data_IF_366260391425
#
_entry.id   IF_366260391425
#
_cell.length_a   1.000
_cell.length_b   1.000
_cell.length_c   1.000
_cell.angle_alpha   90.00
_cell.angle_beta   90.00
_cell.angle_gamma   90.00
#
_symmetry.space_group_name_H-M   'P 1'
#
loop_
_entity.id
_entity.type
_entity.pdbx_description
1 polymer ?
#
# COMPACT_ATOMS: atom_id res chain seq x y z
N UNK A 1 37.12 -28.67 -1.26
CA UNK A 1 37.79 -28.88 0.24
C UNK A 1 37.80 -27.45 0.80
N UNK A 2 36.72 -26.89 1.60
CA UNK A 2 36.85 -25.69 2.25
C UNK A 2 38.12 -26.34 3.55
N UNK A 3 39.36 -25.26 3.65
CA UNK A 3 39.87 -25.22 4.55
C UNK A 3 39.59 -25.16 5.80
N UNK A 4 39.55 -26.31 6.81
CA UNK A 4 39.64 -26.47 7.86
C UNK A 4 39.45 -25.24 9.15
N UNK A 5 40.74 -24.10 8.21
CA UNK A 5 41.54 -23.16 8.96
C UNK A 5 40.23 -21.84 9.00
N UNK A 6 39.93 -21.90 7.88
CA UNK A 6 38.79 -21.12 7.38
C UNK A 6 37.40 -20.83 8.25
N UNK A 7 36.82 -22.12 8.26
CA UNK A 7 35.85 -22.91 9.03
C UNK A 7 36.18 -21.90 10.63
N UNK A 8 36.82 -22.31 11.53
CA UNK A 8 37.91 -21.69 12.24
C UNK A 8 38.09 -20.45 12.81
N UNK A 9 38.27 -19.93 12.20
CA UNK A 9 38.66 -18.58 11.41
C UNK A 9 37.38 -17.95 11.74
N UNK A 10 36.36 -18.24 11.28
CA UNK A 10 34.84 -17.43 11.18
C UNK A 10 34.02 -17.95 12.16
N UNK A 11 34.40 -19.17 13.11
CA UNK A 11 33.62 -19.32 14.20
C UNK A 11 34.33 -18.38 15.49
N UNK A 12 35.61 -18.34 15.47
CA UNK A 12 35.76 -17.28 16.46
C UNK A 12 35.57 -15.97 16.14
N UNK A 13 35.71 -15.79 15.13
CA UNK A 13 35.22 -14.03 14.81
C UNK A 13 33.36 -14.05 15.09
N UNK A 14 32.88 -14.82 14.66
CA UNK A 14 31.30 -14.77 15.19
C UNK A 14 31.15 -14.94 16.84
N UNK A 15 31.88 -15.53 17.30
CA UNK A 15 31.78 -15.65 18.60
C UNK A 15 32.41 -14.38 19.44
N UNK A 16 33.51 -13.58 18.90
CA UNK A 16 33.66 -12.01 19.23
C UNK A 16 32.61 -11.23 19.25
N UNK A 17 32.10 -11.31 18.20
CA UNK A 17 30.85 -10.31 17.67
C UNK A 17 29.64 -10.79 18.19
N UNK A 18 29.46 -11.99 18.07
CA UNK A 18 28.06 -12.09 18.31
C UNK A 18 27.84 -12.29 20.08
N UNK A 19 28.88 -12.91 21.04
CA UNK A 19 28.85 -13.62 22.10
C UNK A 19 29.44 -12.30 23.11
N UNK A 20 30.46 -11.86 22.70
CA UNK A 20 31.24 -11.14 23.67
C UNK A 20 31.09 -9.70 22.97
N UNK A 21 30.55 -9.07 21.94
CA UNK A 21 29.64 -7.47 21.71
C UNK A 21 31.06 -6.99 21.68
N UNK A 22 31.90 -7.48 21.05
CA UNK A 22 32.89 -6.90 20.14
C UNK A 22 32.70 -6.73 18.87
N UNK A 23 33.16 -4.87 18.61
CA UNK A 23 33.14 -4.29 17.59
C UNK A 23 33.92 -5.37 16.12
N UNK A 24 33.30 -4.80 14.89
CA UNK A 24 34.50 -5.19 13.68
C UNK A 24 35.85 -4.44 13.97
N UNK A 25 36.07 -3.25 14.60
CA UNK A 25 37.08 -2.86 14.81
C UNK A 25 38.00 -3.41 15.78
N UNK A 26 37.48 -3.51 16.72
CA UNK A 26 38.65 -4.55 18.02
C UNK A 26 38.75 -5.71 17.40
N UNK A 27 37.82 -6.20 16.89
CA UNK A 27 38.35 -7.96 16.46
C UNK A 27 39.13 -8.10 15.49
N UNK A 28 39.28 -6.62 14.57
CA UNK A 28 40.12 -6.37 13.29
C UNK A 28 41.61 -6.41 14.34
N UNK A 29 41.69 -5.30 15.34
CA UNK A 29 42.85 -5.26 16.04
C UNK A 29 43.34 -6.43 16.72
N UNK A 30 42.29 -7.48 17.20
CA UNK A 30 42.92 -8.24 17.90
C UNK A 30 43.44 -9.24 17.39
N UNK A 31 43.14 -9.69 16.16
CA UNK A 31 42.89 -10.92 14.99
C UNK A 31 44.62 -10.26 13.99
N UNK A 32 44.72 -9.05 13.95
CA UNK A 32 45.79 -8.35 13.35
C UNK A 32 45.23 -8.32 12.10
N UNK A 33 43.86 -8.16 11.51
CA UNK A 33 43.40 -8.82 9.80
C UNK A 33 42.95 -7.42 10.11
N UNK A 34 42.32 -7.15 8.83
CA UNK A 34 41.78 -5.85 7.99
C UNK A 34 39.89 -6.02 8.66
N UNK A 35 39.48 -4.81 8.87
CA UNK A 35 37.76 -4.88 9.31
C UNK A 35 37.75 -5.20 8.19
N UNK A 36 37.67 -5.18 6.90
CA UNK A 36 36.63 -5.28 5.97
C UNK A 36 36.62 -7.01 5.26
N UNK A 37 38.33 -7.42 6.28
CA UNK A 37 37.60 -9.25 5.83
C UNK A 37 36.78 -9.58 7.20
N UNK A 38 37.00 -9.20 7.84
CA UNK A 38 36.02 -9.43 9.52
C UNK A 38 34.68 -9.17 8.76
N UNK A 39 33.95 -8.00 8.23
CA UNK A 39 32.70 -8.29 7.61
C UNK A 39 32.58 -9.11 6.71
N UNK A 40 33.33 -9.65 5.66
CA UNK A 40 33.49 -10.33 4.90
C UNK A 40 32.95 -12.36 5.54
N UNK A 41 34.22 -12.20 6.15
CA UNK A 41 33.67 -13.13 7.32
C UNK A 41 32.51 -13.12 7.92
N UNK A 42 32.15 -12.58 8.87
CA UNK A 42 30.64 -12.40 9.34
C UNK A 42 29.62 -12.87 8.58
N UNK A 43 29.37 -12.19 7.12
CA UNK A 43 28.74 -12.69 6.35
C UNK A 43 28.74 -13.67 5.66
N UNK A 44 29.85 -14.36 5.35
CA UNK A 44 29.81 -15.84 4.87
C UNK A 44 29.63 -16.52 6.00
N UNK A 45 30.00 -16.49 7.23
CA UNK A 45 29.43 -17.39 8.59
C UNK A 45 27.90 -17.66 8.22
N UNK A 46 27.29 -16.62 8.58
CA UNK A 46 25.48 -16.75 8.26
C UNK A 46 25.43 -17.32 6.64
N UNK A 47 26.02 -16.87 6.09
CA UNK A 47 25.63 -17.35 4.41
C UNK A 47 25.96 -19.11 4.45
N UNK A 48 26.93 -19.61 4.83
CA UNK A 48 27.23 -20.92 5.46
C UNK A 48 26.02 -21.50 6.42
N UNK A 49 25.47 -20.90 7.40
CA UNK A 49 24.50 -21.59 8.28
C UNK A 49 25.44 -21.78 9.09
N UNK A 50 27.00 -21.27 9.39
CA UNK A 50 27.64 -20.90 10.81
C UNK A 50 27.05 -20.23 12.15
N UNK A 51 26.20 -19.24 11.61
CA UNK A 51 25.84 -18.38 12.26
C UNK A 51 24.69 -18.19 11.81
N UNK A 52 23.40 -18.42 13.10
CA UNK A 52 22.09 -18.54 12.59
C UNK A 52 21.52 -17.62 13.44
N UNK A 53 21.21 -16.60 13.06
CA UNK A 53 20.11 -15.16 13.68
C UNK A 53 18.75 -15.53 13.82
N UNK A 54 18.22 -15.83 15.04
CA UNK A 54 16.60 -15.59 15.10
C UNK A 54 16.10 -14.31 15.86
N UNK A 55 15.36 -14.02 15.44
CA UNK A 55 14.30 -12.92 15.96
C UNK A 55 13.20 -13.43 16.74
N UNK A 56 12.99 -13.03 18.12
CA UNK A 56 11.48 -13.53 19.20
C UNK A 56 10.57 -12.76 18.07
N UNK A 57 9.82 -13.48 17.58
CA UNK A 57 8.16 -12.73 16.82
C UNK A 57 7.21 -12.45 18.23
N UNK A 58 7.63 -13.34 19.22
CA UNK A 58 6.28 -13.69 20.48
C UNK A 58 6.34 -12.45 21.42
N UNK A 59 7.01 -11.10 21.23
CA UNK A 59 6.82 -9.98 21.54
C UNK A 59 6.28 -8.81 20.73
N UNK A 60 6.06 -9.59 19.48
CA UNK A 60 4.86 -8.62 18.53
C UNK A 60 5.05 -9.48 17.06
N UNK A 61 3.56 -10.00 17.20
CA UNK A 61 2.86 -10.92 16.47
C UNK A 61 3.02 -10.13 15.08
N UNK A 62 2.53 -8.97 15.01
CA UNK A 62 2.05 -8.22 13.64
C UNK A 62 3.54 -7.87 13.00
N UNK A 63 4.80 -7.86 13.60
CA UNK A 63 5.81 -8.05 13.01
C UNK A 63 5.94 -9.42 12.06
N UNK A 64 5.62 -10.20 12.41
CA UNK A 64 5.93 -11.35 11.98
C UNK A 64 5.00 -11.69 10.62
N UNK A 65 3.72 -11.54 11.11
CA UNK A 65 3.05 -11.25 9.57
C UNK A 65 3.24 -10.34 8.99
N UNK A 66 3.48 -8.61 9.23
CA UNK A 66 3.96 -8.11 7.76
C UNK A 66 5.35 -8.43 7.27
N UNK A 67 6.23 -9.45 7.63
CA UNK A 67 7.49 -10.07 6.96
C UNK A 67 6.81 -10.81 6.20
N UNK A 68 5.75 -11.82 6.78
CA UNK A 68 5.37 -12.77 5.81
C UNK A 68 4.63 -12.62 4.57
N UNK A 69 3.27 -11.83 4.96
CA UNK A 69 3.00 -10.95 3.64
C UNK A 69 3.82 -10.50 2.73
N UNK A 70 4.28 -9.25 3.30
CA UNK A 70 5.78 -8.46 2.67
C UNK A 70 6.42 -9.78 1.43
N UNK A 71 6.78 -10.75 1.94
CA UNK A 71 7.37 -12.34 1.17
C UNK A 71 6.71 -12.67 0.44
N UNK A 72 5.13 -13.34 0.75
CA UNK A 72 4.31 -14.31 0.14
C UNK A 72 4.70 -13.44 -1.75
N UNK A 73 4.03 -12.28 -1.60
CA UNK A 73 3.43 -11.28 -2.51
C UNK A 73 4.54 -10.62 -2.84
N UNK A 74 5.77 -10.40 -2.49
CA UNK A 74 6.82 -9.95 -3.34
C UNK A 74 6.80 -7.71 -2.82
N UNK A 75 5.90 -7.76 -1.34
CA UNK A 75 5.29 -5.99 -1.68
C UNK A 75 6.71 -5.26 -0.94
N UNK A 76 6.43 -3.76 -1.48
CA UNK A 76 7.51 -3.11 -0.45
C UNK A 76 7.73 -2.92 0.96
N UNK A 77 6.50 -2.76 1.41
CA UNK A 77 5.72 -2.36 2.75
C UNK A 77 4.89 -2.91 3.11
N UNK A 78 4.69 -3.49 4.58
CA UNK A 78 3.36 -4.52 5.32
C UNK A 78 3.37 -3.51 6.22
N UNK A 79 2.15 -3.15 7.09
CA UNK A 79 1.46 -2.49 7.85
C UNK A 79 0.58 -3.66 8.74
N UNK A 80 0.56 -4.46 9.60
CA UNK A 80 -0.31 -5.22 10.13
C UNK A 80 -1.02 -4.48 11.71
N UNK A 81 -1.94 -4.22 12.00
CA UNK A 81 -2.66 -3.10 13.19
C UNK A 81 -2.93 -4.66 13.82
N UNK A 82 -2.63 -5.14 15.17
CA UNK A 82 -3.69 -5.83 16.01
C UNK A 82 -5.16 -4.83 15.58
N UNK A 83 -6.37 -6.43 16.09
CA UNK A 83 -7.88 -6.03 15.93
C UNK A 83 -8.67 -7.28 16.18
N UNK A 84 -8.07 -8.38 16.31
CA UNK A 84 -9.23 -9.34 16.59
C UNK A 84 -10.19 -9.44 17.80
N UNK A 85 -10.26 -8.44 18.49
CA UNK A 85 -10.68 -7.99 19.45
C UNK A 85 -11.78 -6.63 19.62
N UNK A 86 -11.29 -5.71 18.50
CA UNK A 86 -11.86 -3.96 18.79
C UNK A 86 -13.29 -4.39 17.26
N UNK A 87 -13.90 -3.27 17.68
CA UNK A 87 -15.18 -2.93 16.39
C UNK A 87 -14.61 -2.79 15.00
N UNK A 88 -14.75 -2.28 14.15
CA UNK A 88 -14.45 -2.12 12.49
C UNK A 88 -14.04 -0.47 12.78
N UNK A 89 -14.49 0.32 13.15
CA UNK A 89 -14.19 1.62 13.38
C UNK A 89 -12.87 1.54 14.10
N UNK A 90 -12.80 1.45 14.85
CA UNK A 90 -11.26 1.06 15.82
C UNK A 90 -10.50 0.68 15.15
N UNK A 91 -10.54 -0.55 14.58
CA UNK A 91 -9.41 -1.04 13.68
C UNK A 91 -9.28 -0.08 12.38
N UNK A 92 -10.33 0.53 11.98
CA UNK A 92 -10.11 1.22 10.75
C UNK A 92 -9.43 2.95 11.28
N UNK A 93 -9.22 3.55 12.22
CA UNK A 93 -8.62 4.21 13.02
C UNK A 93 -7.47 3.71 13.08
N UNK A 94 -6.76 2.55 13.68
CA UNK A 94 -5.42 2.42 13.98
C UNK A 94 -4.89 1.89 12.43
N UNK A 95 -5.34 1.11 11.66
CA UNK A 95 -4.99 1.39 10.23
C UNK A 95 -4.88 2.52 9.29
N UNK A 96 -5.91 3.80 10.14
CA UNK A 96 -4.96 5.34 9.67
C UNK A 96 -4.31 6.06 10.18
N UNK A 97 -3.75 5.58 11.36
CA UNK A 97 -2.65 6.16 11.90
C UNK A 97 -1.19 5.62 11.56
N UNK A 98 -1.39 4.11 11.36
CA UNK A 98 -0.20 3.80 11.08
C UNK A 98 0.26 3.65 9.71
N UNK A 99 -1.16 3.34 9.05
CA UNK A 99 -0.37 4.07 7.35
C UNK A 99 -0.16 5.33 7.16
N UNK A 100 -1.10 6.45 8.05
CA UNK A 100 -0.19 7.85 8.09
C UNK A 100 1.44 8.04 8.00
N UNK A 101 1.94 7.38 9.44
CA UNK A 101 3.12 7.24 9.64
C UNK A 101 3.99 6.45 8.41
N UNK A 102 3.43 5.44 8.07
CA UNK A 102 3.88 4.93 6.78
C UNK A 102 4.42 5.64 5.48
N UNK A 103 3.27 6.60 5.55
CA UNK A 103 2.90 7.42 4.54
C UNK A 103 3.96 8.49 4.67
N UNK A 104 3.61 9.35 5.88
CA UNK A 104 4.61 10.30 6.03
C UNK A 104 6.36 9.65 6.29
N UNK A 105 6.55 8.61 6.29
CA UNK A 105 8.10 8.14 5.98
C UNK A 105 8.66 8.15 4.70
N UNK A 106 7.31 7.34 4.01
CA UNK A 106 7.65 7.30 2.15
C UNK A 106 8.29 8.40 1.48
N UNK A 107 6.91 9.34 1.86
CA UNK A 107 7.00 11.07 1.08
C UNK A 107 8.48 11.74 0.80
N UNK A 108 9.11 11.70 -0.22
CA UNK A 108 10.27 12.46 -0.70
C UNK A 108 10.11 13.79 -1.08
N UNK A 109 10.61 14.79 -0.77
CA UNK A 109 10.08 16.25 -1.35
C UNK A 109 10.04 16.96 -3.11
N UNK A 110 8.78 17.12 -3.57
CA UNK A 110 8.35 17.26 -4.85
C UNK A 110 7.58 15.89 -5.29
N UNK A 111 7.49 15.35 -4.53
CA UNK A 111 6.56 14.04 -5.14
C UNK A 111 5.06 14.32 -5.36
N UNK A 112 4.56 13.64 -6.45
CA UNK A 112 3.06 13.59 -6.62
C UNK A 112 2.21 12.31 -6.47
N UNK A 113 1.59 13.27 -5.53
CA UNK A 113 0.58 12.12 -4.38
C UNK A 113 -0.83 12.11 -4.63
N UNK A 114 -0.83 10.58 -5.21
CA UNK A 114 -2.91 10.29 -5.42
C UNK A 114 -3.57 10.03 -4.53
N UNK A 115 -4.35 10.49 -4.75
CA UNK A 115 -5.77 9.97 -3.64
C UNK A 115 -6.59 9.39 -4.45
N UNK A 116 -6.99 8.46 -3.38
CA UNK A 116 -8.72 7.85 -4.09
C UNK A 116 -9.72 8.38 -2.74
N UNK A 117 -10.80 8.22 -3.05
CA UNK A 117 -11.69 7.99 -2.12
C UNK A 117 -11.97 6.89 -0.83
N UNK A 118 -12.97 7.15 -0.10
CA UNK A 118 -13.57 6.03 0.88
C UNK A 118 -13.09 6.61 2.62
N UNK A 119 -13.67 5.28 3.19
CA UNK A 119 -13.58 5.54 4.55
C UNK A 119 -11.97 5.18 5.29
N UNK A 120 -11.29 4.09 4.12
CA UNK A 120 -9.87 4.01 4.93
C UNK A 120 -8.85 4.77 4.15
N UNK A 121 -8.97 5.64 2.90
CA UNK A 121 -8.08 6.55 2.69
C UNK A 121 -8.87 7.65 3.66
N UNK A 122 -9.90 7.95 4.21
CA UNK A 122 -10.21 9.18 4.93
C UNK A 122 -9.79 8.77 6.15
N UNK A 123 -9.65 7.82 6.81
CA UNK A 123 -9.60 7.53 8.47
C UNK A 123 -7.57 7.81 8.41
N UNK A 124 -6.78 7.40 6.93
CA UNK A 124 -5.70 7.66 6.80
C UNK A 124 -5.08 9.34 7.11
N UNK A 125 -6.15 10.33 6.06
CA UNK A 125 -6.00 11.39 5.71
C UNK A 125 -5.89 11.95 6.88
N UNK A 126 -6.90 11.57 7.99
CA UNK A 126 -7.46 12.30 9.43
C UNK A 126 -6.31 12.45 10.14
N UNK A 127 -5.24 11.31 9.99
CA UNK A 127 -4.17 11.01 11.23
C UNK A 127 -2.59 11.49 10.50
N UNK A 128 -2.88 11.96 9.13
CA UNK A 128 -1.85 12.72 8.63
C UNK A 128 -1.43 13.77 9.60
N UNK A 129 0.10 13.62 10.18
CA UNK A 129 0.70 15.12 10.88
C UNK A 129 0.70 16.12 10.37
N UNK A 130 0.24 17.57 10.86
CA UNK A 130 0.84 18.56 10.38
C UNK A 130 2.07 18.80 10.00
N UNK A 131 2.32 18.91 8.83
CA UNK A 131 4.04 19.40 8.40
C UNK A 131 4.54 20.43 9.02
N UNK A 132 5.81 20.39 9.55
CA UNK A 132 6.36 21.39 10.20
C UNK A 132 6.52 22.45 8.93
N UNK A 133 7.74 21.83 8.00
CA UNK A 133 7.73 22.34 6.86
C UNK A 133 7.23 22.20 5.71
N UNK A 134 7.20 22.73 4.51
CA UNK A 134 6.73 21.90 2.82
C UNK A 134 7.67 21.13 2.16
N UNK A 135 7.08 19.94 2.31
CA UNK A 135 7.92 19.10 1.00
C UNK A 135 7.63 19.44 -0.36
N UNK A 136 7.29 20.30 -0.73
CA UNK A 136 6.65 20.77 -1.97
C UNK A 136 5.86 19.83 -2.66
N UNK A 137 5.12 19.01 -1.83
CA UNK A 137 4.27 17.89 -2.60
C UNK A 137 3.12 18.53 -3.52
N UNK A 138 2.57 17.48 -4.34
CA UNK A 138 1.65 17.58 -4.98
C UNK A 138 0.66 16.62 -4.94
N UNK A 139 -0.86 16.84 -4.52
CA UNK A 139 -1.42 16.22 -4.29
C UNK A 139 -2.99 16.41 -5.10
N UNK A 140 -2.84 15.17 -5.97
CA UNK A 140 -4.08 15.00 -7.06
C UNK A 140 -4.84 14.01 -6.64
N UNK A 141 -6.06 13.85 -7.03
CA UNK A 141 -7.28 13.28 -7.24
C UNK A 141 -6.77 11.96 -8.25
N UNK A 142 -6.95 10.89 -8.02
CA UNK A 142 -6.51 9.97 -9.23
C UNK A 142 -7.92 8.86 -10.05
N UNK A 143 -9.08 9.47 -9.65
CA UNK A 143 -10.77 9.08 -9.65
C UNK A 143 -11.46 10.79 -9.88
N UNK A 144 -12.39 10.77 -10.48
CA UNK A 144 -13.26 11.85 -10.59
C UNK A 144 -14.13 11.85 -9.28
N UNK A 145 -15.14 12.85 -9.09
CA UNK A 145 -16.17 12.85 -7.83
C UNK A 145 -16.71 11.81 -7.43
N UNK A 146 -17.48 11.03 -6.29
CA UNK A 146 -18.20 9.99 -6.33
C UNK A 146 -20.13 10.52 -6.85
N UNK A 147 -20.03 12.07 -7.22
CA UNK A 147 -21.11 12.00 -7.58
C UNK A 147 -22.16 12.15 -6.57
N UNK A 148 -22.21 12.45 -5.16
CA UNK A 148 -22.87 12.43 -4.06
C UNK A 148 -23.53 11.02 -3.27
N UNK A 149 -22.47 9.84 -3.81
CA UNK A 149 -23.56 9.01 -3.68
C UNK A 149 -22.35 8.47 -2.41
N UNK A 150 -21.74 9.18 -2.00
CA UNK A 150 -20.70 8.82 -0.76
C UNK A 150 -20.76 10.00 0.24
N UNK A 151 -20.90 10.19 1.80
CA UNK A 151 -21.04 11.35 2.72
C UNK A 151 -19.68 12.45 2.01
N UNK A 152 -19.93 13.42 2.32
CA UNK A 152 -18.26 14.90 1.87
C UNK A 152 -17.09 13.85 2.27
N UNK A 153 -17.24 13.94 3.95
CA UNK A 153 -15.59 13.33 3.93
C UNK A 153 -14.68 12.65 3.46
N UNK A 154 -15.55 11.80 2.80
CA UNK A 154 -15.04 10.68 2.06
C UNK A 154 -15.09 10.59 0.64
N UNK A 155 -15.41 11.87 0.26
CA UNK A 155 -14.85 12.83 -1.09
C UNK A 155 -13.50 12.77 -1.66
N UNK A 156 -13.27 12.51 -3.03
CA UNK A 156 -11.70 12.31 -3.17
C UNK A 156 -11.19 13.74 -3.42
N UNK A 157 -12.26 14.95 -3.61
CA UNK A 157 -11.67 16.09 -3.11
C UNK A 157 -11.13 16.64 -2.09
N UNK A 158 -12.08 16.59 -1.12
CA UNK A 158 -12.09 16.60 0.14
C UNK A 158 -10.58 16.06 1.27
N UNK A 159 -10.62 14.74 0.62
CA UNK A 159 -9.48 13.99 0.51
C UNK A 159 -8.28 14.76 0.60
N UNK A 160 -7.81 14.84 -0.70
CA UNK A 160 -6.74 15.68 -1.56
C UNK A 160 -6.74 17.43 -0.49
N UNK A 161 -7.53 17.41 -0.77
CA UNK A 161 -7.40 19.28 0.19
C UNK A 161 -7.22 18.80 1.29
N UNK A 162 -7.28 17.79 2.19
CA UNK A 162 -7.24 18.09 3.43
C UNK A 162 -5.82 17.45 3.72
N UNK A 163 -5.51 16.37 3.33
CA UNK A 163 -3.85 15.99 2.99
C UNK A 163 -3.14 17.10 2.53
N UNK A 164 -2.95 17.70 1.55
CA UNK A 164 -2.62 18.69 0.89
C UNK A 164 -2.39 20.16 1.79
N UNK A 165 -3.41 20.40 2.89
CA UNK A 165 -3.20 21.26 3.77
C UNK A 165 -2.18 20.45 4.73
N UNK A 166 -2.78 19.53 5.48
CA UNK A 166 -1.86 18.74 6.54
C UNK A 166 -0.33 18.89 6.29
N UNK A 167 -0.06 18.24 4.99
CA UNK A 167 1.50 18.02 4.42
C UNK A 167 2.02 19.61 3.74
N UNK A 168 1.15 20.46 3.76
CA UNK A 168 1.70 21.82 3.54
C UNK A 168 2.23 21.59 1.89
N UNK A 169 1.28 20.90 0.95
CA UNK A 169 1.31 20.68 -0.59
C UNK A 169 0.38 21.61 -0.92
N UNK A 170 0.79 21.60 -2.11
CA UNK A 170 -0.22 22.00 -3.26
C UNK A 170 -1.63 20.85 -3.36
N UNK A 171 -3.00 21.09 -3.79
CA UNK A 171 -3.92 20.16 -4.10
C UNK A 171 -4.45 21.00 -5.63
N UNK A 172 -4.32 19.99 -6.52
CA UNK A 172 -5.03 19.74 -7.39
C UNK A 172 -6.90 19.30 -7.31
N UNK A 173 -7.93 20.03 -7.81
CA UNK A 173 -8.93 19.16 -7.77
C UNK A 173 -10.12 18.33 -9.12
N UNK A 174 -10.32 17.41 -8.72
CA UNK A 174 -11.27 17.14 -10.12
C UNK A 174 -12.81 17.39 -10.31
N UNK A 175 -12.62 18.07 -11.08
CA UNK A 175 -14.14 18.99 -11.01
C UNK A 175 -15.04 18.26 -12.21
N UNK A 176 -14.75 16.84 -12.55
CA UNK A 176 -15.78 16.09 -13.32
C UNK A 176 -16.19 14.25 -12.10
N UNK A 177 -17.15 14.36 -12.49
CA UNK A 177 -17.89 12.68 -11.32
C UNK A 177 -16.60 11.66 -11.93
N UNK A 178 -17.05 10.74 -11.42
CA UNK A 178 -15.47 9.09 -11.55
C UNK A 178 -16.98 8.00 -12.86
N UNK A 179 -18.17 8.28 -12.14
CA UNK A 179 -18.64 7.10 -13.22
C UNK A 179 -19.97 8.40 -13.62
N UNK A 180 -20.38 8.23 -15.48
CA UNK A 180 -20.98 8.87 -15.75
C UNK A 180 -21.91 8.14 -16.63
N UNK A 181 -22.90 8.39 -17.22
CA UNK A 181 -23.99 8.14 -17.90
C UNK A 181 -23.90 7.43 -19.10
N UNK A 182 -23.03 7.47 -19.89
CA UNK A 182 -22.91 6.88 -20.93
C UNK A 182 -21.09 7.40 -21.25
N UNK A 183 -20.56 7.00 -22.74
CA UNK A 183 -19.64 7.12 -22.77
C UNK A 183 -18.98 8.26 -23.75
N UNK A 184 -20.22 8.62 -24.35
CA UNK A 184 -20.05 9.57 -25.08
C UNK A 184 -19.50 11.18 -24.42
N UNK A 185 -19.99 11.26 -22.70
CA UNK A 185 -20.16 12.34 -21.84
C UNK A 185 -18.92 12.07 -21.22
N UNK A 186 -18.38 10.72 -20.88
CA UNK A 186 -17.26 10.66 -20.63
C UNK A 186 -15.69 11.44 -21.87
N UNK A 187 -16.08 10.78 -22.92
CA UNK A 187 -15.05 11.04 -23.80
C UNK A 187 -14.88 12.77 -24.13
N UNK A 188 -16.01 13.25 -24.25
CA UNK A 188 -16.04 15.13 -24.04
C UNK A 188 -15.56 15.24 -22.79
N UNK A 189 -15.90 15.04 -22.33
CA UNK A 189 -14.91 15.31 -20.35
C UNK A 189 -13.55 14.98 -20.50
N UNK A 190 -12.78 14.02 -21.30
CA UNK A 190 -11.58 13.42 -21.32
C UNK A 190 -10.77 14.58 -22.48
N UNK A 191 -11.32 15.16 -23.10
CA UNK A 191 -10.96 16.30 -24.14
C UNK A 191 -11.08 17.68 -23.59
N UNK A 192 -11.15 18.06 -22.22
CA UNK A 192 -11.30 19.34 -21.61
C UNK A 192 -9.61 19.44 -20.71
N UNK A 193 -9.70 20.86 -21.41
CA UNK A 193 -8.45 21.20 -20.94
C UNK A 193 -8.47 20.77 -19.44
N UNK A 194 -8.86 20.73 -18.22
CA UNK A 194 -9.04 20.38 -16.86
C UNK A 194 -8.69 19.07 -16.29
N UNK A 195 -9.49 18.13 -17.51
CA UNK A 195 -8.86 16.75 -17.43
C UNK A 195 -7.58 16.47 -17.44
N UNK A 196 -7.30 16.86 -19.34
CA UNK A 196 -6.23 16.91 -19.70
C UNK A 196 -4.65 17.55 -18.67
N UNK A 197 -5.28 17.93 -17.44
CA UNK A 197 -4.09 18.95 -16.51
C UNK A 197 -4.03 18.26 -15.24
N UNK A 198 -5.19 17.15 -15.02
CA UNK A 198 -5.38 16.41 -13.77
C UNK A 198 -4.89 15.20 -14.47
N UNK A 199 -4.86 14.63 -15.61
CA UNK A 199 -4.57 13.43 -15.97
C UNK A 199 -3.32 13.30 -16.09
N UNK A 200 -2.74 14.40 -16.15
CA UNK A 200 -0.92 14.47 -16.65
C UNK A 200 0.18 14.26 -15.30
N UNK A 201 -0.89 14.20 -14.37
CA UNK A 201 0.10 14.06 -12.92
C UNK A 201 -0.11 12.58 -12.45
N UNK A 202 -1.27 11.52 -13.30
CA UNK A 202 -1.04 10.30 -13.11
C UNK A 202 0.15 9.54 -14.12
N UNK A 203 0.69 10.60 -15.21
CA UNK A 203 1.62 9.90 -15.82
C UNK A 203 2.93 9.82 -14.97
N UNK A 204 3.07 10.50 -14.13
CA UNK A 204 4.17 10.73 -13.21
C UNK A 204 3.72 10.77 -11.95
N UNK A 205 3.13 9.55 -11.32
CA UNK A 205 2.66 9.87 -10.15
C UNK A 205 3.83 8.86 -9.06
N UNK A 206 4.23 9.82 -8.01
CA UNK A 206 5.10 8.88 -6.93
C UNK A 206 4.51 7.85 -5.85
N UNK A 207 3.38 8.32 -5.57
CA UNK A 207 2.77 7.84 -3.84
C UNK A 207 1.12 8.15 -4.72
N UNK A 208 0.96 6.92 -4.47
CA UNK A 208 -0.80 6.35 -4.45
C UNK A 208 -1.22 5.43 -3.23
N UNK A 209 -2.76 6.26 -2.91
CA UNK A 209 -3.35 5.79 -2.05
C UNK A 209 -4.50 5.29 -2.03
N UNK A 210 -4.88 4.15 -1.71
CA UNK A 210 -6.04 3.43 -2.39
C UNK A 210 -6.76 2.75 -1.56
N UNK A 211 -8.07 2.86 -1.84
CA UNK A 211 -8.85 1.36 -0.76
C UNK A 211 -9.12 0.49 -1.96
N UNK A 212 -9.25 -0.68 -1.29
CA UNK A 212 -9.66 -1.50 -1.97
C UNK A 212 -11.56 -2.05 -2.20
N UNK A 213 -11.87 -2.52 -2.89
CA UNK A 213 -13.35 -2.40 -2.71
C UNK A 213 -13.57 -3.84 -3.12
N UNK A 214 -15.05 -4.56 -2.76
CA UNK A 214 -15.42 -5.71 -2.92
C UNK A 214 -16.92 -5.68 -3.00
N UNK A 215 -17.34 -6.95 -4.34
CA UNK A 215 -18.48 -7.38 -4.58
C UNK A 215 -19.25 -8.40 -3.37
N UNK A 216 -18.47 -8.52 -2.44
CA UNK A 216 -18.66 -9.44 -1.07
C UNK A 216 -19.34 -8.64 0.20
N UNK A 217 -18.96 -7.37 0.00
CA UNK A 217 -19.58 -6.45 0.88
C UNK A 217 -21.08 -6.66 1.11
N UNK A 218 -21.67 -6.68 2.26
CA UNK A 218 -23.17 -7.07 2.25
C UNK A 218 -23.56 -6.29 3.43
N UNK A 219 -22.88 -5.56 4.19
CA UNK A 219 -23.97 -4.91 5.24
C UNK A 219 -23.56 -3.32 5.00
N UNK A 220 -23.89 -2.33 5.39
CA UNK A 220 -24.01 -1.08 4.88
C UNK A 220 -23.24 -0.29 3.96
N UNK A 221 -22.88 -0.78 3.00
CA UNK A 221 -21.69 -1.09 1.86
C UNK A 221 -22.29 -0.06 0.68
N UNK A 222 -21.18 1.16 0.76
CA UNK A 222 -21.13 2.13 0.32
C UNK A 222 -21.11 1.49 -1.00
N UNK A 223 -20.56 0.37 -1.58
CA UNK A 223 -20.02 0.09 -2.73
C UNK A 223 -21.52 -0.47 -3.39
N UNK A 224 -22.01 -1.40 -3.24
CA UNK A 224 -23.88 -1.59 -3.72
C UNK A 224 -24.31 -0.33 -3.76
N UNK A 225 -24.62 0.44 -2.81
CA UNK A 225 -25.23 1.27 -2.85
C UNK A 225 -24.44 2.85 -4.02
N UNK A 226 -23.45 2.39 -4.09
CA UNK A 226 -22.46 3.25 -5.38
C UNK A 226 -22.86 2.82 -6.57
N UNK A 227 -22.71 1.42 -6.88
CA UNK A 227 -22.76 0.81 -8.36
C UNK A 227 -24.18 0.58 -8.53
N UNK A 228 -25.32 0.40 -7.90
CA UNK A 228 -26.82 0.17 -8.24
C UNK A 228 -26.95 -1.23 -7.99
N UNK A 229 -27.88 -1.80 -8.37
CA UNK A 229 -28.39 -3.09 -8.68
C UNK A 229 -27.62 -3.76 -9.88
N UNK A 230 -28.03 -3.24 -11.33
CA UNK A 230 -28.09 -3.89 -12.35
C UNK A 230 -26.64 -3.45 -12.66
N UNK A 231 -25.44 -3.07 -12.25
CA UNK A 231 -24.43 -2.62 -12.12
C UNK A 231 -23.67 -4.22 -11.16
N UNK A 232 -24.58 -3.98 -10.28
CA UNK A 232 -23.29 -4.96 -9.38
C UNK A 232 -24.08 -6.77 -9.82
N UNK A 233 -25.04 -6.90 -10.20
CA UNK A 233 -25.30 -8.25 -11.09
C UNK A 233 -24.43 -8.41 -12.12
N UNK A 234 -24.11 -7.67 -12.78
CA UNK A 234 -23.57 -7.87 -13.97
C UNK A 234 -21.87 -8.01 -13.43
N UNK A 235 -21.23 -7.43 -12.34
CA UNK A 235 -19.62 -7.41 -11.61
C UNK A 235 -19.83 -8.86 -11.06
N UNK A 236 -20.75 -9.54 -10.39
CA UNK A 236 -20.94 -10.53 -10.09
C UNK A 236 -21.23 -12.29 -10.91
N UNK A 237 -21.83 -11.42 -12.03
CA UNK A 237 -21.68 -12.37 -13.13
C UNK A 237 -20.76 -12.60 -13.89
N UNK A 238 -19.09 -11.40 -13.83
CA UNK A 238 -18.03 -11.50 -14.38
C UNK A 238 -16.98 -11.86 -13.46
N UNK A 239 -17.51 -12.55 -12.26
CA UNK A 239 -16.68 -12.83 -11.21
C UNK A 239 -15.50 -11.81 -10.79
N UNK A 240 -16.07 -10.38 -10.82
CA UNK A 240 -15.32 -9.82 -10.53
C UNK A 240 -14.61 -9.88 -8.56
N UNK A 241 -13.87 -9.69 -7.89
CA UNK A 241 -13.16 -9.86 -6.87
C UNK A 241 -12.74 -8.65 -6.32
N UNK A 242 -12.64 -7.76 -6.95
CA UNK A 242 -12.64 -6.41 -6.05
C UNK A 242 -12.51 -5.17 -7.05
N UNK A 243 -12.33 -3.55 -6.62
CA UNK A 243 -11.95 -2.52 -7.88
C UNK A 243 -10.83 -1.93 -7.22
N UNK A 244 -10.31 -0.74 -7.85
CA UNK A 244 -9.36 0.00 -7.25
C UNK A 244 -9.94 1.35 -8.37
N UNK A 245 -10.36 2.29 -7.87
CA UNK A 245 -10.42 3.55 -8.27
C UNK A 245 -12.06 3.27 -9.33
N UNK A 246 -12.47 1.96 -9.08
CA UNK A 246 -13.68 1.67 -10.25
C UNK A 246 -13.38 0.84 -11.34
N UNK A 247 -12.02 0.62 -11.16
CA UNK A 247 -11.02 -0.60 -12.28
C UNK A 247 -11.51 -1.66 -11.48
N UNK A 248 -12.21 -2.42 -12.27
CA UNK A 248 -12.64 -4.29 -11.53
C UNK A 248 -11.40 -5.12 -12.32
N UNK A 249 -11.15 -5.86 -11.58
CA UNK A 249 -9.94 -7.14 -11.37
C UNK A 249 -10.44 -8.56 -10.90
N UNK A 250 -10.29 -9.53 -11.27
CA UNK A 250 -10.94 -10.99 -11.01
C UNK A 250 -9.72 -11.17 -9.46
N UNK A 251 -9.63 -12.74 -9.01
CA UNK A 251 -9.36 -12.70 -7.79
C UNK A 251 -7.09 -13.32 -8.59
N UNK A 252 -7.17 -13.34 -9.45
CA UNK A 252 -5.57 -13.63 -10.38
C UNK A 252 -5.22 -11.99 -10.46
N UNK A 253 -6.38 -11.14 -10.49
CA UNK A 253 -5.48 -9.82 -10.80
C UNK A 253 -5.54 -9.26 -12.49
N UNK A 254 -6.33 -9.95 -12.90
CA UNK A 254 -6.88 -9.87 -14.29
C UNK A 254 -7.56 -8.88 -14.59
N UNK A 255 -7.75 -7.54 -15.05
CA UNK A 255 -8.82 -6.78 -15.21
C UNK A 255 -9.83 -7.06 -15.76
N UNK A 256 -10.89 -6.95 -15.83
CA UNK A 256 -12.42 -7.28 -15.86
C UNK A 256 -13.07 -5.77 -16.36
N UNK A 257 -13.35 -6.25 -17.66
CA UNK A 257 -14.00 -5.62 -18.70
C UNK A 257 -15.69 -5.52 -18.46
N UNK A 258 -16.24 -4.24 -18.01
CA UNK A 258 -17.50 -4.18 -17.26
C UNK A 258 -18.06 -3.07 -18.01
N UNK A 259 -19.92 -3.17 -17.96
CA UNK A 259 -20.31 -2.03 -18.66
C UNK A 259 -20.38 -0.72 -18.07
N UNK A 260 -19.06 -0.76 -16.86
CA UNK A 260 -18.68 0.71 -16.25
C UNK A 260 -17.39 1.21 -16.58
N UNK A 261 -16.54 0.28 -17.34
CA UNK A 261 -15.21 0.79 -18.43
C UNK A 261 -14.96 1.61 -18.65
N UNK A 262 -15.88 1.91 -19.87
CA UNK A 262 -16.15 2.64 -21.10
C UNK A 262 -16.79 3.92 -20.16
N UNK A 263 -17.33 3.95 -18.96
CA UNK A 263 -18.14 5.43 -18.54
C UNK A 263 -17.25 5.72 -17.05
N UNK A 264 -16.30 5.44 -16.94
CA UNK A 264 -15.22 5.42 -15.84
C UNK A 264 -13.74 6.44 -16.30
N UNK A 265 -14.02 7.63 -15.59
CA UNK A 265 -12.79 9.19 -15.29
C UNK A 265 -12.40 8.47 -14.19
N UNK A 266 -11.56 7.17 -14.14
CA UNK A 266 -10.16 7.31 -13.28
C UNK A 266 -8.45 6.79 -14.00
N UNK A 267 -8.18 6.82 -12.92
CA UNK A 267 -6.73 6.48 -13.36
C UNK A 267 -6.40 5.24 -13.70
N UNK A 268 -5.72 5.06 -15.30
CA UNK A 268 -5.05 2.99 -15.53
C UNK A 268 -4.43 2.89 -14.94
N UNK A 269 -4.64 1.47 -14.71
CA UNK A 269 -4.34 0.40 -13.69
C UNK A 269 -2.71 -0.17 -13.77
N UNK A 270 -2.39 0.50 -15.16
CA UNK A 270 -0.79 0.21 -15.72
C UNK A 270 0.34 1.45 -14.77
N UNK A 271 -0.54 2.98 -14.94
CA UNK A 271 0.38 4.37 -13.88
C UNK A 271 0.08 3.91 -12.88
N UNK A 272 -0.79 3.35 -12.34
CA UNK A 272 -0.78 2.94 -10.72
C UNK A 272 0.40 1.92 -10.44
N UNK A 273 0.46 1.06 -11.01
CA UNK A 273 1.81 -0.01 -10.89
C UNK A 273 3.27 0.65 -11.03
N UNK A 274 3.26 1.88 -12.13
CA UNK A 274 4.18 2.63 -12.54
C UNK A 274 4.46 3.55 -11.14
N UNK A 275 3.65 3.78 -9.77
CA UNK A 275 4.26 4.92 -8.84
C UNK A 275 5.01 4.05 -8.20
N UNK A 276 5.87 4.82 -7.52
CA UNK A 276 7.60 4.64 -6.84
C UNK A 276 6.05 3.60 -5.41
N UNK A 277 5.06 4.09 -4.70
CA UNK A 277 4.60 3.42 -4.18
C UNK A 277 3.21 3.39 -4.35
N UNK A 278 2.29 2.15 -4.16
CA UNK A 278 1.21 2.42 -4.29
C UNK A 278 0.91 1.80 -3.12
N UNK A 279 -0.27 2.33 -2.11
CA UNK A 279 -0.47 1.80 -0.76
C UNK A 279 -2.07 1.59 -0.74
N UNK A 280 -2.35 0.01 -0.92
CA UNK A 280 -3.59 -0.50 -0.67
C UNK A 280 -3.75 -0.23 1.40
N UNK A 281 -5.43 -0.14 1.08
CA UNK A 281 -5.77 -0.05 2.77
C UNK A 281 -6.56 -0.91 2.44
N UNK A 282 -6.87 -2.15 3.20
CA UNK A 282 -7.96 -3.07 3.49
C UNK A 282 -8.05 -3.54 4.09
N UNK A 283 -8.97 -4.25 5.34
CA UNK A 283 -9.52 -5.01 6.09
C UNK A 283 -10.56 -6.06 5.86
N UNK A 284 -10.97 -6.92 6.33
CA UNK A 284 -11.64 -7.78 6.43
C UNK A 284 -11.84 -9.01 5.51
N UNK A 285 -12.64 -9.94 5.66
CA UNK A 285 -12.60 -11.68 5.12
C UNK A 285 -12.99 -11.17 3.85
N UNK A 286 -14.74 -10.23 4.09
CA UNK A 286 -15.22 -9.94 2.64
C UNK A 286 -14.40 -9.10 1.40
N UNK A 287 -13.73 -7.68 1.68
CA UNK A 287 -12.57 -8.13 1.27
C UNK A 287 -11.21 -8.69 0.87
N UNK A 288 -11.15 -10.04 0.93
CA UNK A 288 -10.28 -11.08 0.83
C UNK A 288 -9.76 -11.50 -0.49
N UNK A 289 -10.85 -11.50 -1.28
CA UNK A 289 -10.64 -11.57 -2.63
C UNK A 289 -10.12 -10.50 -3.45
N UNK A 290 -10.56 -9.20 -3.12
CA UNK A 290 -10.36 -8.25 -3.59
C UNK A 290 -8.62 -7.88 -3.38
N UNK A 291 -8.69 -8.20 -2.23
CA UNK A 291 -7.31 -8.10 -1.25
C UNK A 291 -6.03 -8.61 -2.26
N UNK A 292 -6.61 -9.91 -2.66
CA UNK A 292 -6.05 -10.87 -3.10
C UNK A 292 -5.58 -10.56 -4.44
N UNK A 293 -6.60 -10.25 -5.28
CA UNK A 293 -6.74 -9.89 -6.66
C UNK A 293 -5.47 -8.72 -6.74
N UNK A 294 -5.62 -7.33 -5.69
CA UNK A 294 -5.08 -6.64 -5.96
C UNK A 294 -3.83 -7.13 -6.20
N UNK A 295 -3.10 -7.46 -4.79
CA UNK A 295 -1.68 -8.14 -4.74
C UNK A 295 -1.38 -8.76 -6.14
N UNK A 296 -2.01 -9.88 -6.82
CA UNK A 296 -1.65 -10.51 -7.52
C UNK A 296 -1.42 -9.61 -9.01
N UNK A 297 -2.30 -9.01 -9.00
CA UNK A 297 -1.96 -7.49 -10.10
C UNK A 297 -1.57 -6.74 -10.50
N UNK A 298 -0.15 -6.63 -8.90
CA UNK A 298 0.31 -5.74 -8.64
C UNK A 298 -0.22 -4.41 -8.39
N UNK A 299 -1.13 -4.13 -8.36
CA UNK A 299 -1.85 -2.55 -8.44
C UNK A 299 -1.24 -1.93 -7.15
N UNK A 300 -0.99 -2.69 -6.11
CA UNK A 300 -0.41 -2.19 -4.66
C UNK A 300 0.68 -2.86 -4.89
N UNK A 301 1.58 -2.01 -3.95
CA UNK A 301 3.50 -2.84 -3.88
C UNK A 301 3.26 -2.09 -2.07
N UNK A 302 2.21 -1.58 -1.34
CA UNK A 302 2.39 -1.34 -0.09
C UNK A 302 1.15 -1.77 0.39
N UNK A 303 1.02 -2.52 1.13
CA UNK A 303 -0.28 -2.49 1.99
C UNK A 303 -0.51 -2.52 3.44
N UNK A 304 -1.75 -1.74 4.04
CA UNK A 304 -2.38 -1.69 5.34
C UNK A 304 -3.64 -2.59 5.68
N UNK A 305 -3.06 -3.41 6.63
CA UNK A 305 -4.24 -4.09 7.21
C UNK A 305 -4.62 -4.71 9.08
N UNK A 306 -5.10 -5.32 8.68
CA UNK A 306 -5.28 -5.81 10.71
C UNK A 306 -4.76 -7.30 10.82
N UNK A 307 -4.55 -8.06 11.63
CA UNK A 307 -3.71 -9.16 11.90
C UNK A 307 -4.86 -10.07 11.23
N UNK A 308 -5.78 -10.10 11.54
CA UNK A 308 -7.01 -11.28 11.00
C UNK A 308 -7.00 -11.41 9.60
N UNK A 309 -6.92 -10.24 8.41
CA UNK A 309 -6.97 -10.44 7.09
C UNK A 309 -5.42 -10.64 6.29
N UNK A 310 -4.68 -10.05 7.26
CA UNK A 310 -3.29 -11.04 7.26
C UNK A 310 -2.89 -12.36 7.59
N UNK A 311 -3.56 -13.30 8.30
CA UNK A 311 -3.54 -14.67 8.61
C UNK A 311 -4.40 -15.01 7.38
N UNK A 312 -5.44 -14.69 7.21
CA UNK A 312 -6.24 -14.99 5.80
C UNK A 312 -5.49 -15.28 4.65
N UNK A 313 -4.44 -13.72 4.34
CA UNK A 313 -3.51 -13.67 3.51
C UNK A 313 -2.25 -15.07 3.30
N UNK A 314 -2.40 -15.52 4.66
CA UNK A 314 -0.89 -16.24 4.44
C UNK A 314 -1.32 -17.89 4.43
N UNK A 315 -2.77 -18.29 4.58
CA UNK A 315 -3.43 -18.96 4.27
C UNK A 315 -3.61 -19.68 2.29
#
# INVERSE_FOLDING_TARGET
MENSDDIRLIVKIAQLYYEQDMTQAQIARELGIYRTTISRLLKRGRDQGIVTIAINYDYNENLWLEQQVKQKFGLKDVVVVSGNDEDEDTQLAMMGLHGAQLLDRLLEPGDIVGFSWGRAVSALVENLPQAGQSRQLICVPIIGGPSGKLKSRYHVNTLTYSAAAKLKGESHLADFPALLDNPLIRNGIMQSQHFKTISAYWDNLDVALVGIGSPAIRDGANWHAFYGGEESDDLNARQVAGDICSRFFDIHGAMVETNMSEKTLSIEMNKLKQARYSIGIAMSEEKYSGIVGALRGKYINCLVTNSSTAELLLK
#
